data_IF_133694623228
#
_entry.id   IF_133694623228
#
_cell.length_a   1.000
_cell.length_b   1.000
_cell.length_c   1.000
_cell.angle_alpha   90.00
_cell.angle_beta   90.00
_cell.angle_gamma   90.00
#
_symmetry.space_group_name_H-M   'P 1'
#
loop_
_entity.id
_entity.type
_entity.pdbx_description
1 polymer ?
#
# COMPACT_ATOMS: atom_id res chain seq x y z
N UNK A 1 -14.81 15.80 25.30
CA UNK A 1 -14.34 14.43 24.53
C UNK A 1 -13.02 14.03 24.95
N UNK A 2 -12.61 13.19 25.31
CA UNK A 2 -10.93 12.88 25.71
C UNK A 2 -9.67 13.54 24.92
N UNK A 3 -9.13 13.94 25.15
CA UNK A 3 -8.06 13.89 24.12
C UNK A 3 -7.04 13.18 22.63
N UNK A 4 -7.13 11.89 23.52
CA UNK A 4 -6.81 10.63 22.26
C UNK A 4 -8.36 9.82 21.54
N UNK A 5 -9.30 10.21 21.91
CA UNK A 5 -10.69 10.78 21.27
C UNK A 5 -10.80 11.07 19.88
N UNK A 6 -10.53 12.90 19.87
CA UNK A 6 -10.13 13.76 19.17
C UNK A 6 -8.82 13.21 18.29
N UNK A 7 -7.68 12.95 18.74
CA UNK A 7 -6.46 12.13 18.03
C UNK A 7 -7.18 11.45 17.31
N UNK A 8 -7.34 10.55 17.87
CA UNK A 8 -7.69 8.93 16.79
C UNK A 8 -9.11 9.45 15.65
N UNK A 9 -9.91 10.24 16.10
CA UNK A 9 -10.61 11.31 14.82
C UNK A 9 -9.87 11.70 13.92
N UNK A 10 -8.94 12.47 14.42
CA UNK A 10 -8.42 12.92 13.23
C UNK A 10 -7.21 11.87 12.47
N UNK A 11 -6.88 11.22 13.32
CA UNK A 11 -6.21 10.01 12.13
C UNK A 11 -6.57 9.26 11.60
N UNK A 12 -8.37 9.10 11.82
CA UNK A 12 -9.46 8.55 11.14
C UNK A 12 -9.35 9.08 9.88
N UNK A 13 -9.92 10.51 9.76
CA UNK A 13 -10.51 11.24 8.62
C UNK A 13 -9.32 11.43 7.99
N UNK A 14 -7.97 11.78 8.23
CA UNK A 14 -7.02 11.77 7.44
C UNK A 14 -6.07 10.56 6.57
N UNK A 15 -6.54 9.57 7.53
CA UNK A 15 -6.02 7.78 6.70
C UNK A 15 -7.50 7.99 5.60
N UNK A 16 -8.87 7.95 5.94
CA UNK A 16 -9.48 7.97 5.40
C UNK A 16 -9.66 8.67 3.93
N UNK A 17 -9.53 9.89 3.97
CA UNK A 17 -9.03 11.19 3.00
C UNK A 17 -7.67 10.11 1.71
N UNK A 18 -6.65 9.56 2.38
CA UNK A 18 -5.52 9.35 2.22
C UNK A 18 -6.14 8.27 0.91
N UNK A 19 -7.12 6.80 1.88
CA UNK A 19 -7.95 6.26 0.94
C UNK A 19 -8.41 6.63 -0.17
N UNK A 20 -8.97 7.41 0.35
CA UNK A 20 -10.47 8.07 -1.01
C UNK A 20 -9.49 8.61 -2.20
N UNK A 21 -7.84 9.29 -1.52
CA UNK A 21 -7.15 9.85 -2.87
C UNK A 21 -6.40 8.79 -3.69
N UNK A 22 -6.24 7.73 -2.93
CA UNK A 22 -5.32 6.53 -3.56
C UNK A 22 -6.58 5.70 -4.43
N UNK A 23 -8.03 5.95 -3.74
CA UNK A 23 -8.79 4.72 -5.05
C UNK A 23 -9.26 5.65 -6.39
N UNK A 24 -9.53 7.25 -5.89
CA UNK A 24 -9.77 8.31 -7.13
C UNK A 24 -8.51 7.96 -8.24
N UNK A 25 -7.23 8.10 -7.55
CA UNK A 25 -5.93 8.04 -8.39
C UNK A 25 -5.78 6.93 -9.10
N UNK A 26 -5.87 5.71 -8.54
CA UNK A 26 -6.15 4.27 -9.07
C UNK A 26 -7.17 4.39 -10.49
N UNK A 27 -7.87 4.45 -9.93
CA UNK A 27 -9.24 4.66 -11.00
C UNK A 27 -9.17 5.96 -12.12
N UNK A 28 -8.09 6.66 -12.14
CA UNK A 28 -8.31 7.57 -12.93
C UNK A 28 -6.80 7.65 -14.03
N UNK A 29 -5.60 6.52 -13.46
CA UNK A 29 -4.77 7.17 -13.99
C UNK A 29 -4.77 5.57 -14.75
N UNK A 30 -3.94 5.91 -16.00
CA UNK A 30 -3.67 5.30 -17.24
C UNK A 30 -2.70 4.32 -17.06
N UNK A 31 -1.70 4.57 -17.04
CA UNK A 31 -0.36 3.90 -16.53
C UNK A 31 -0.50 3.08 -15.17
N UNK A 32 -0.01 1.70 -15.44
CA UNK A 32 0.50 1.17 -14.59
C UNK A 32 1.23 1.50 -13.30
N UNK A 33 2.31 2.07 -13.63
CA UNK A 33 3.22 2.13 -12.76
C UNK A 33 2.50 3.50 -12.08
N UNK A 34 1.77 4.53 -12.69
CA UNK A 34 1.33 5.52 -12.17
C UNK A 34 0.23 5.21 -11.21
N UNK A 35 -0.66 3.80 -11.52
CA UNK A 35 -1.98 3.01 -10.53
C UNK A 35 -0.59 2.56 -9.09
N UNK A 36 0.22 1.80 -9.59
CA UNK A 36 1.27 1.60 -8.18
C UNK A 36 1.87 2.74 -7.15
N UNK A 37 2.03 3.62 -8.33
CA UNK A 37 2.17 5.09 -7.10
C UNK A 37 1.11 5.15 -6.29
N UNK A 38 -0.21 4.97 -6.63
CA UNK A 38 -1.19 5.45 -5.91
C UNK A 38 -1.89 3.82 -4.80
N UNK A 39 -1.37 2.61 -5.12
CA UNK A 39 -1.34 1.59 -3.86
C UNK A 39 -0.61 1.93 -3.34
N UNK A 40 0.83 2.63 -3.16
CA UNK A 40 1.30 3.02 -2.32
C UNK A 40 0.79 4.26 -0.88
N UNK A 41 0.29 5.00 -1.81
CA UNK A 41 -0.55 6.11 -0.82
C UNK A 41 -1.27 5.16 -0.21
N UNK A 42 -2.47 3.88 -0.52
CA UNK A 42 -3.32 3.78 0.12
C UNK A 42 -2.63 2.81 1.59
N UNK A 43 -1.40 2.26 1.65
CA UNK A 43 -0.63 1.65 2.61
C UNK A 43 -0.23 2.90 3.73
N UNK A 44 -0.69 4.61 3.73
CA UNK A 44 -0.12 5.45 4.08
C UNK A 44 -1.63 5.62 5.01
N UNK A 45 -2.77 5.40 4.28
CA UNK A 45 -3.95 5.76 4.82
C UNK A 45 -4.35 4.60 5.59
N UNK A 46 -4.06 3.19 5.61
CA UNK A 46 -4.20 2.27 6.62
C UNK A 46 -3.33 2.38 7.70
N UNK A 47 -1.93 3.02 7.28
CA UNK A 47 -1.19 2.99 8.57
C UNK A 47 -1.92 3.96 9.86
N UNK A 48 -2.14 4.92 9.30
CA UNK A 48 -3.14 6.16 10.13
C UNK A 48 -4.67 5.68 10.62
N UNK A 49 -5.32 4.84 9.85
CA UNK A 49 -6.53 3.93 10.69
C UNK A 49 -5.72 2.86 11.87
N UNK A 50 -4.66 2.53 11.65
CA UNK A 50 -4.07 1.13 12.45
C UNK A 50 -3.70 2.27 13.79
N UNK A 51 -2.80 3.02 13.38
CA UNK A 51 -2.73 4.19 14.62
C UNK A 51 -3.97 4.71 15.29
N UNK A 52 -5.10 5.10 14.98
CA UNK A 52 -5.84 5.66 15.26
C UNK A 52 -6.61 4.76 16.33
N UNK A 53 -6.94 3.39 15.95
CA UNK A 53 -7.36 2.20 16.68
C UNK A 53 -6.46 2.21 18.08
N UNK A 54 -5.19 1.89 17.78
CA UNK A 54 -4.60 1.90 18.45
C UNK A 54 -4.20 2.84 19.66
N UNK A 55 -4.06 4.32 19.43
CA UNK A 55 -4.23 5.44 19.80
C UNK A 55 -5.70 5.00 21.08
N UNK A 56 -6.59 4.75 20.49
CA UNK A 56 -7.99 4.72 20.77
C UNK A 56 -8.05 3.13 22.42
N UNK A 57 -8.02 2.03 21.76
CA UNK A 57 -8.38 0.95 22.22
C UNK A 57 -6.78 0.20 23.35
N UNK A 58 -5.35 1.68 23.11
CA UNK A 58 -4.31 1.10 23.97
C UNK A 58 -3.86 0.26 23.58
N UNK A 59 -2.78 -0.48 24.52
CA UNK A 59 -2.20 -1.56 24.68
C UNK A 59 -3.92 -2.74 25.10
N UNK A 60 -4.91 -2.53 24.64
CA UNK A 60 -5.84 -3.73 24.66
C UNK A 60 -5.93 -4.64 23.48
N UNK A 61 -5.87 -5.78 23.92
CA UNK A 61 -6.38 -7.17 22.59
C UNK A 61 -6.75 -6.28 21.27
N UNK A 62 -7.92 -5.50 21.03
CA UNK A 62 -7.86 -4.60 20.03
C UNK A 62 -6.88 -3.76 19.49
N UNK A 63 -6.27 -3.28 20.10
CA UNK A 63 -5.35 -2.32 19.56
C UNK A 63 -4.01 -3.10 19.11
N UNK A 64 -3.43 -4.06 19.74
CA UNK A 64 -2.75 -4.95 19.39
C UNK A 64 -2.78 -5.61 18.10
N UNK A 65 -3.91 -6.33 17.91
CA UNK A 65 -4.20 -6.44 16.72
C UNK A 65 -4.18 -5.71 15.43
N UNK A 66 -4.82 -4.83 15.76
CA UNK A 66 -4.89 -3.86 15.31
C UNK A 66 -3.45 -3.11 14.96
N UNK A 67 -2.46 -3.04 16.07
CA UNK A 67 -0.83 -2.72 15.63
C UNK A 67 -0.54 -3.78 14.53
N UNK A 68 -0.69 -5.08 14.45
CA UNK A 68 -0.13 -6.18 14.04
C UNK A 68 -0.37 -5.93 12.52
N UNK A 69 -1.98 -5.66 12.35
CA UNK A 69 -2.15 -5.37 11.20
C UNK A 69 -1.59 -4.36 10.71
N UNK A 70 -0.97 -3.09 11.17
CA UNK A 70 -0.73 -1.95 10.54
C UNK A 70 0.62 -2.38 10.26
N UNK A 71 1.46 -3.07 10.92
CA UNK A 71 2.58 -3.70 10.53
C UNK A 71 3.02 -4.61 9.18
N UNK A 72 1.97 -5.52 9.33
CA UNK A 72 1.68 -6.36 8.16
C UNK A 72 1.54 -5.70 6.87
N UNK A 73 0.92 -4.65 7.11
CA UNK A 73 0.52 -3.51 6.06
C UNK A 73 1.29 -2.77 5.17
N UNK A 74 2.17 -2.01 6.15
CA UNK A 74 3.44 -1.15 5.84
C UNK A 74 4.65 -2.04 5.13
N UNK A 75 5.05 -3.77 5.65
CA UNK A 75 5.36 -4.06 5.49
C UNK A 75 5.76 -4.84 3.99
N UNK A 76 4.49 -5.06 4.10
CA UNK A 76 4.28 -6.30 2.89
C UNK A 76 4.12 -5.03 1.43
N UNK A 77 3.61 -3.98 1.54
CA UNK A 77 2.86 -2.83 0.79
C UNK A 77 4.34 -2.63 -0.07
N UNK A 78 5.50 -2.43 0.15
CA UNK A 78 6.61 -2.21 -0.88
C UNK A 78 6.96 -3.69 -1.61
N UNK A 79 6.76 -4.74 -0.58
CA UNK A 79 7.41 -6.00 -1.13
C UNK A 79 6.11 -6.29 -2.43
N UNK A 80 4.85 -6.10 -2.20
CA UNK A 80 3.76 -6.35 -3.13
C UNK A 80 4.02 -5.29 -4.50
N UNK A 81 3.83 -3.97 -4.22
CA UNK A 81 4.45 -2.83 -5.14
C UNK A 81 5.94 -3.73 -6.05
N UNK A 82 7.06 -3.74 -5.67
CA UNK A 82 8.31 -4.35 -5.91
C UNK A 82 7.63 -5.30 -7.26
N UNK A 83 7.42 -6.34 -6.40
CA UNK A 83 7.08 -7.98 -7.47
C UNK A 83 5.93 -7.18 -8.69
N UNK A 84 5.11 -6.24 -8.25
CA UNK A 84 4.13 -6.06 -9.32
C UNK A 84 5.14 -4.82 -10.54
N UNK A 85 5.68 -4.18 -9.95
CA UNK A 85 6.69 -3.51 -10.76
C UNK A 85 7.44 -4.11 -11.98
N UNK A 86 8.11 -5.49 -11.26
CA UNK A 86 9.15 -5.73 -11.88
C UNK A 86 8.32 -7.33 -12.81
N UNK A 87 7.17 -7.16 -12.17
CA UNK A 87 6.35 -8.04 -13.09
C UNK A 87 5.74 -7.58 -14.69
N UNK A 88 5.57 -5.88 -14.37
CA UNK A 88 5.37 -5.00 -15.86
C UNK A 88 6.20 -4.98 -16.10
N UNK A 89 7.71 -4.59 -15.33
CA UNK A 89 8.58 -4.35 -16.39
C UNK A 89 9.31 -5.68 -17.11
N UNK A 90 9.30 -6.85 -16.85
CA UNK A 90 9.32 -7.91 -17.74
C UNK A 90 8.37 -8.20 -18.54
N UNK A 91 7.03 -7.95 -18.85
CA UNK A 91 6.03 -7.58 -19.88
C UNK A 91 6.27 -6.43 -20.72
N UNK A 92 7.03 -5.38 -20.34
CA UNK A 92 7.12 -4.49 -21.62
C UNK A 92 8.14 -5.02 -22.08
N UNK A 93 9.46 -5.22 -21.86
CA UNK A 93 10.44 -5.31 -22.42
C UNK A 93 11.08 -6.70 -23.15
N UNK A 94 9.69 -7.98 -22.42
CA UNK A 94 10.26 -9.00 -23.64
C UNK A 94 11.28 -10.02 -22.72
N UNK A 95 11.02 -11.38 -22.46
CA UNK A 95 11.97 -12.38 -21.95
C UNK A 95 13.43 -12.15 -22.84
N UNK A 96 14.09 -11.33 -22.36
CA UNK A 96 15.53 -11.79 -23.28
C UNK A 96 16.31 -12.86 -23.14
N UNK A 97 15.80 -13.80 -22.01
CA UNK A 97 16.18 -15.32 -22.49
C UNK A 97 15.74 -15.89 -22.92
N UNK A 98 14.41 -15.25 -23.47
CA UNK A 98 14.16 -16.06 -24.92
C UNK A 98 15.06 -15.74 -26.67
N UNK A 99 15.18 -14.39 -25.99
CA UNK A 99 15.79 -13.62 -27.31
C UNK A 99 17.38 -14.30 -27.53
N UNK A 100 17.88 -14.35 -26.38
CA UNK A 100 18.92 -15.30 -26.33
C UNK A 100 19.10 -16.66 -26.58
N UNK A 101 18.35 -17.52 -26.47
CA UNK A 101 18.18 -19.17 -27.00
C UNK A 101 17.53 -19.19 -28.25
N UNK A 102 17.37 -17.95 -29.29
CA UNK A 102 16.50 -18.20 -30.57
C UNK A 102 18.07 -17.50 -31.33
N UNK A 103 18.92 -17.04 -30.60
CA UNK A 103 20.45 -16.34 -31.48
C UNK A 103 21.44 -17.40 -31.11
N UNK A 104 21.55 -18.43 -29.77
CA UNK A 104 22.54 -19.35 -30.00
C UNK A 104 21.88 -20.84 -30.55
N UNK A 105 20.61 -20.99 -31.18
CA UNK A 105 20.06 -22.02 -32.38
C UNK A 105 20.30 -21.84 -33.63
N UNK A 106 20.94 -20.24 -34.05
CA UNK A 106 20.80 -19.75 -35.27
C UNK A 106 22.99 -19.71 -35.34
#
# INVERSE_FOLDING_TARGET
MSLQAVVAVILLVVGGVFELIAVLGICVMRDAYDRLHYVGLAGFGALLMTVAVTVRESFSLIGNKALLVGVVLVLTGPVLAQTTARSLLIREIGDWRKKARERSEQ
#
